data_IF_661201844233
#
_entry.id   IF_661201844233
#
_cell.length_a   1.000
_cell.length_b   1.000
_cell.length_c   1.000
_cell.angle_alpha   90.00
_cell.angle_beta   90.00
_cell.angle_gamma   90.00
#
_symmetry.space_group_name_H-M   'P 1'
#
loop_
_entity.id
_entity.type
_entity.pdbx_description
1 polymer ?
#
# COMPACT_ATOMS: atom_id res chain seq x y z
N UNK A 1 -7.16 18.30 15.89
CA UNK A 1 -6.81 17.40 15.03
C UNK A 1 -7.80 16.24 15.16
N UNK A 2 -8.34 16.39 16.41
CA UNK A 2 -9.57 15.25 16.18
C UNK A 2 -10.32 15.22 15.43
N UNK A 3 -10.96 16.35 15.03
CA UNK A 3 -12.18 15.99 14.17
C UNK A 3 -11.75 15.77 12.72
N UNK A 4 -10.90 16.11 12.51
CA UNK A 4 -9.81 15.68 11.06
C UNK A 4 -9.74 13.91 10.85
N UNK A 5 -9.64 13.16 11.83
CA UNK A 5 -9.52 12.10 11.80
C UNK A 5 -10.41 11.00 11.31
N UNK A 6 -11.89 11.37 11.31
CA UNK A 6 -12.97 10.93 10.43
C UNK A 6 -12.82 11.54 9.02
N UNK A 7 -12.74 12.13 8.93
CA UNK A 7 -12.91 12.30 7.68
C UNK A 7 -11.65 11.99 6.52
N UNK A 8 -10.27 11.73 6.99
CA UNK A 8 -9.41 11.15 6.21
C UNK A 8 -9.53 9.87 6.33
N UNK A 9 -10.25 9.05 7.08
CA UNK A 9 -10.41 7.83 7.40
C UNK A 9 -11.73 7.27 6.62
N UNK A 10 -12.54 8.53 6.29
CA UNK A 10 -13.44 7.83 5.17
C UNK A 10 -13.01 8.18 3.93
N UNK A 11 -12.11 9.18 3.78
CA UNK A 11 -11.97 9.24 2.38
C UNK A 11 -10.46 8.08 1.89
N UNK A 12 -10.26 7.69 2.86
CA UNK A 12 -9.01 6.47 2.25
C UNK A 12 -10.05 4.91 2.63
N UNK A 13 -10.93 5.24 3.27
CA UNK A 13 -12.12 3.66 3.07
C UNK A 13 -12.56 3.61 1.83
N UNK A 14 -12.89 5.09 0.76
CA UNK A 14 -13.33 4.84 -0.32
C UNK A 14 -12.10 4.30 -1.87
N UNK A 15 -10.80 5.73 -1.33
CA UNK A 15 -9.80 4.95 -2.28
C UNK A 15 -9.00 4.25 -2.13
N UNK A 16 -9.12 3.22 -0.86
CA UNK A 16 -7.79 2.77 -0.26
C UNK A 16 -8.46 1.09 -0.80
N UNK A 17 -9.64 0.62 -1.16
CA UNK A 17 -9.79 -0.68 -2.01
C UNK A 17 -10.00 -0.57 -3.21
N UNK A 18 -9.98 0.30 -4.38
CA UNK A 18 -9.48 0.38 -5.97
C UNK A 18 -8.47 0.20 -5.89
N UNK A 19 -7.14 0.42 -4.45
CA UNK A 19 -5.65 -0.01 -4.95
C UNK A 19 -5.59 -1.88 -5.55
N UNK A 20 -6.45 -2.54 -4.59
CA UNK A 20 -6.15 -4.02 -4.46
C UNK A 20 -6.69 -4.51 -5.98
N UNK A 21 -7.60 -3.81 -6.50
CA UNK A 21 -7.88 -4.24 -8.30
C UNK A 21 -7.89 -3.50 -9.08
N UNK A 22 -6.93 -2.42 -8.68
CA UNK A 22 -6.06 -1.93 -9.96
C UNK A 22 -5.34 -2.73 -10.62
N UNK A 23 -5.27 -2.22 -12.12
CA UNK A 23 -5.01 -3.57 -12.91
C UNK A 23 -3.37 -2.79 -13.48
N UNK A 24 -1.99 -2.83 -12.94
CA UNK A 24 -1.41 -1.56 -13.94
C UNK A 24 -0.92 -2.21 -15.41
N UNK A 25 -1.22 -3.37 -15.56
CA UNK A 25 -1.03 -4.08 -17.16
C UNK A 25 -2.14 -3.54 -18.28
N UNK A 26 -3.78 -2.56 -17.67
CA UNK A 26 -4.48 -2.11 -18.44
C UNK A 26 -3.93 -0.95 -19.22
N UNK A 27 -2.70 -0.80 -18.82
CA UNK A 27 -2.63 0.66 -19.49
C UNK A 27 -1.70 0.59 -20.77
N UNK A 28 -1.50 -0.92 -21.58
CA UNK A 28 -0.51 -1.16 -22.44
C UNK A 28 -1.00 -0.88 -24.05
N UNK A 29 -2.23 -0.44 -23.72
CA UNK A 29 -3.87 -0.29 -25.01
C UNK A 29 -3.56 1.29 -25.54
N UNK A 30 -3.29 2.01 -24.72
CA UNK A 30 -3.07 3.37 -25.10
C UNK A 30 -1.99 4.00 -24.94
N UNK A 31 -1.06 4.43 -26.33
CA UNK A 31 -0.04 5.26 -26.52
C UNK A 31 1.19 5.48 -25.53
N UNK A 32 2.09 5.05 -26.23
CA UNK A 32 2.86 5.64 -25.76
C UNK A 32 4.60 4.85 -24.97
N UNK A 33 5.13 3.95 -25.53
CA UNK A 33 6.60 3.34 -25.18
C UNK A 33 7.77 4.76 -24.72
N UNK A 34 6.89 5.39 -23.71
CA UNK A 34 7.80 6.77 -24.02
C UNK A 34 8.06 7.33 -22.74
N UNK A 35 6.91 6.65 -21.73
CA UNK A 35 7.39 7.60 -20.66
C UNK A 35 6.71 6.43 -19.47
N UNK A 36 7.71 6.47 -18.38
CA UNK A 36 7.49 5.71 -16.97
C UNK A 36 6.02 5.32 -16.75
N UNK A 37 5.51 4.34 -16.45
CA UNK A 37 4.18 3.59 -16.34
C UNK A 37 3.93 4.99 -15.62
N UNK A 38 2.33 5.27 -15.74
CA UNK A 38 2.05 6.58 -14.95
C UNK A 38 1.40 5.83 -13.64
N UNK A 39 2.11 6.41 -12.63
CA UNK A 39 1.19 6.34 -11.36
C UNK A 39 -0.42 6.03 -11.56
N UNK A 40 -1.02 4.27 -11.00
CA UNK A 40 -2.42 3.81 -11.54
C UNK A 40 -3.10 5.21 -10.49
N UNK A 41 -3.91 5.78 -11.10
CA UNK A 41 -4.64 7.00 -10.64
C UNK A 41 -5.26 6.49 -9.60
N UNK A 42 -5.47 5.12 -8.99
CA UNK A 42 -6.23 4.79 -7.84
C UNK A 42 -4.90 5.01 -6.27
N UNK A 43 -3.41 5.46 -6.92
CA UNK A 43 -2.56 5.17 -6.28
C UNK A 43 -2.60 6.88 -6.06
N UNK A 44 -2.12 7.46 -6.66
CA UNK A 44 -2.50 9.01 -6.93
C UNK A 44 -3.36 9.64 -6.02
N UNK A 45 -4.46 9.26 -6.11
CA UNK A 45 -5.70 9.33 -5.22
C UNK A 45 -5.49 9.30 -3.39
N UNK A 46 -4.77 8.12 -3.23
CA UNK A 46 -4.24 7.44 -1.76
C UNK A 46 -3.34 8.78 -1.45
N UNK A 47 -2.06 9.29 -1.95
CA UNK A 47 -0.83 9.61 -2.18
C UNK A 47 -1.29 11.33 -1.87
N UNK A 48 -2.34 11.79 -2.69
CA UNK A 48 -2.71 12.85 -2.64
C UNK A 48 -3.58 13.18 -1.04
N UNK A 49 -4.58 12.24 -0.65
CA UNK A 49 -5.38 12.45 0.21
C UNK A 49 -3.80 12.70 1.50
N UNK A 50 -2.81 11.96 1.28
CA UNK A 50 -1.42 11.63 2.68
C UNK A 50 -1.03 13.20 2.13
N UNK A 51 -0.89 13.67 0.98
CA UNK A 51 -0.32 14.81 0.68
C UNK A 51 -0.76 16.06 1.41
N UNK A 52 -1.92 15.83 0.96
CA UNK A 52 -3.20 16.86 1.66
C UNK A 52 -3.23 16.76 3.15
N UNK A 53 -3.10 16.02 4.13
CA UNK A 53 -3.07 16.04 4.98
C UNK A 53 -2.11 16.44 5.81
N UNK A 54 -0.71 16.29 5.26
CA UNK A 54 0.48 16.65 5.47
C UNK A 54 0.70 17.91 5.60
N UNK A 55 0.31 18.58 4.21
CA UNK A 55 0.30 20.14 3.95
C UNK A 55 -0.59 20.98 5.07
N UNK A 56 -2.08 20.30 5.37
CA UNK A 56 -3.03 20.82 6.31
C UNK A 56 -1.54 20.80 7.77
N UNK A 57 -1.22 19.91 8.21
CA UNK A 57 -0.48 19.74 9.33
C UNK A 57 0.93 20.83 9.48
N UNK A 58 1.32 20.85 7.89
CA UNK A 58 2.49 21.60 8.18
C UNK A 58 1.81 23.55 7.93
N UNK A 59 0.64 23.76 7.42
CA UNK A 59 0.11 24.99 7.46
C UNK A 59 -0.11 25.65 9.00
N UNK A 60 -0.54 24.33 9.65
CA UNK A 60 -0.92 24.50 11.39
C UNK A 60 0.00 25.14 12.22
N UNK A 61 1.19 24.68 11.82
CA UNK A 61 2.65 24.54 12.56
C UNK A 61 2.71 23.53 13.40
N UNK A 62 1.80 22.29 13.02
CA UNK A 62 1.78 21.66 14.07
C UNK A 62 3.19 20.37 14.58
N UNK A 63 3.68 20.46 15.58
CA UNK A 63 5.09 19.98 15.64
C UNK A 63 4.67 18.71 15.54
N UNK A 64 6.26 18.37 15.15
CA UNK A 64 6.55 17.22 14.16
C UNK A 64 6.18 15.42 14.56
N UNK A 65 6.43 15.83 16.39
CA UNK A 65 5.80 14.10 16.96
C UNK A 65 4.11 14.35 16.91
N UNK A 66 3.17 14.92 16.61
CA UNK A 66 2.23 15.02 16.52
C UNK A 66 1.64 14.91 15.32
N UNK A 67 2.09 15.43 14.17
CA UNK A 67 2.19 14.80 12.80
C UNK A 67 2.72 13.12 12.42
N UNK A 68 3.65 13.03 13.33
CA UNK A 68 4.11 11.39 13.20
C UNK A 68 3.06 10.73 13.48
N UNK A 69 2.39 11.21 15.01
CA UNK A 69 1.44 10.55 15.56
C UNK A 69 -0.04 9.99 14.64
N UNK A 70 0.05 11.16 13.92
CA UNK A 70 -1.31 11.44 12.91
C UNK A 70 -0.94 10.45 11.86
N UNK A 71 0.35 10.24 11.09
CA UNK A 71 0.53 9.56 10.13
C UNK A 71 0.74 7.88 10.58
N UNK A 72 0.96 7.92 11.67
CA UNK A 72 0.78 6.43 12.12
C UNK A 72 -0.49 6.05 12.66
N UNK A 73 -1.35 6.57 12.97
CA UNK A 73 -3.10 6.45 12.81
C UNK A 73 -3.26 5.75 11.49
N UNK A 74 -2.60 6.81 10.43
CA UNK A 74 -3.55 6.89 8.98
C UNK A 74 -2.77 5.47 8.04
N UNK A 75 -1.58 5.21 8.34
CA UNK A 75 -0.94 4.40 8.22
C UNK A 75 -1.64 2.78 8.79
N UNK A 76 -1.54 2.89 9.89
CA UNK A 76 -2.53 1.67 10.66
C UNK A 76 -4.56 1.36 10.03
N UNK A 77 -4.74 2.57 10.10
CA UNK A 77 -5.75 2.18 9.54
C UNK A 77 -5.94 1.67 8.25
N UNK A 78 -4.83 2.40 7.39
CA UNK A 78 -4.95 1.84 5.92
C UNK A 78 -4.27 0.31 5.38
N UNK A 79 -3.23 -0.02 6.67
CA UNK A 79 -2.75 -1.49 6.80
C UNK A 79 -3.91 -2.21 6.99
N UNK A 80 -4.39 -1.96 8.09
CA UNK A 80 -5.63 -3.01 8.86
C UNK A 80 -6.43 -3.31 7.55
N UNK A 81 -7.17 -2.17 6.96
CA UNK A 81 -8.19 -2.09 5.81
C UNK A 81 -7.86 -2.92 4.64
N UNK A 82 -6.53 -2.76 4.22
CA UNK A 82 -5.84 -3.23 2.82
C UNK A 82 -5.83 -4.83 3.23
N UNK A 83 -5.35 -4.86 4.59
CA UNK A 83 -5.44 -6.50 4.80
C UNK A 83 -6.79 -6.77 5.43
N UNK A 84 -7.48 -6.53 5.75
CA UNK A 84 -9.04 -7.22 5.56
C UNK A 84 -9.47 -7.39 4.18
N UNK A 85 -9.25 -6.56 3.38
CA UNK A 85 -9.67 -6.38 2.12
C UNK A 85 -9.12 -7.37 1.43
N UNK A 86 -7.53 -7.54 1.76
CA UNK A 86 -7.05 -9.13 1.41
C UNK A 86 -7.49 -9.95 1.71
N UNK A 87 -8.16 -10.60 2.84
CA UNK A 87 -8.48 -11.60 3.60
C UNK A 87 -10.09 -11.79 3.06
N UNK A 88 -10.81 -10.74 3.03
CA UNK A 88 -12.09 -11.11 2.42
C UNK A 88 -12.24 -11.67 0.98
N UNK A 89 -11.47 -10.74 0.08
CA UNK A 89 -10.76 -11.02 -1.43
C UNK A 89 -10.36 -12.57 -1.34
N UNK A 90 -9.11 -13.30 -0.78
CA UNK A 90 -8.93 -14.32 -0.26
C UNK A 90 -9.65 -15.74 -0.12
N UNK A 91 -10.75 -15.43 0.22
CA UNK A 91 -11.88 -16.29 0.63
C UNK A 91 -13.19 -16.39 -0.03
N UNK A 92 -12.86 -15.41 -0.86
CA UNK A 92 -14.25 -15.19 -2.19
C UNK A 92 -14.20 -15.84 -3.72
N UNK A 93 -12.69 -15.64 -4.01
CA UNK A 93 -12.46 -16.05 -5.31
C UNK A 93 -11.24 -16.81 -4.98
N UNK A 94 -10.47 -18.24 -5.35
CA UNK A 94 -9.42 -18.87 -5.44
C UNK A 94 -8.25 -17.62 -6.12
N UNK A 95 -7.78 -16.88 -4.49
CA UNK A 95 -6.69 -15.54 -5.09
C UNK A 95 -5.66 -15.84 -5.25
N UNK A 96 -5.05 -17.04 -5.03
CA UNK A 96 -3.87 -16.85 -5.48
C UNK A 96 -3.16 -16.78 -6.99
N UNK A 97 -3.56 -15.96 -7.45
CA UNK A 97 -3.13 -15.43 -8.84
C UNK A 97 -2.41 -14.29 -8.34
N UNK A 98 -0.99 -14.89 -8.52
CA UNK A 98 0.20 -14.15 -8.57
C UNK A 98 0.40 -12.99 -9.18
N UNK A 99 -0.67 -12.88 -10.38
CA UNK A 99 -0.58 -11.09 -10.65
C UNK A 99 -1.00 -10.20 -9.57
N UNK A 100 -1.98 -10.36 -8.71
CA UNK A 100 -2.91 -9.80 -8.06
C UNK A 100 -1.85 -9.67 -6.92
N UNK A 101 -0.56 -10.65 -6.46
CA UNK A 101 -0.15 -10.60 -5.22
C UNK A 101 1.26 -9.14 -5.69
N UNK A 102 1.31 -9.35 -6.95
CA UNK A 102 2.67 -8.38 -8.10
C UNK A 102 1.86 -7.06 -7.71
N UNK A 103 0.40 -7.03 -8.30
CA UNK A 103 0.20 -5.78 -8.33
C UNK A 103 0.42 -5.15 -6.71
N UNK A 104 -0.54 -5.73 -5.65
CA UNK A 104 -0.72 -5.44 -4.16
C UNK A 104 0.66 -4.73 -3.75
N UNK A 105 2.08 -5.96 -4.36
CA UNK A 105 3.10 -5.33 -3.73
C UNK A 105 3.77 -3.97 -4.18
N UNK A 106 3.21 -3.61 -5.74
CA UNK A 106 4.05 -2.58 -6.54
C UNK A 106 3.21 -1.69 -5.84
N UNK A 107 2.22 -1.35 -5.63
CA UNK A 107 0.95 -0.38 -5.28
C UNK A 107 1.35 0.28 -3.42
N UNK A 108 1.74 -1.09 -2.65
CA UNK A 108 2.41 -0.70 -1.55
C UNK A 108 3.85 -0.23 -1.44
N UNK A 109 4.66 -0.74 -2.56
CA UNK A 109 5.98 0.06 -2.96
C UNK A 109 5.69 1.57 -3.19
N UNK A 110 5.31 1.92 -4.30
CA UNK A 110 4.91 3.25 -4.63
C UNK A 110 4.41 4.12 -3.18
N UNK A 111 3.61 3.62 -2.50
CA UNK A 111 3.20 4.53 -0.97
C UNK A 111 4.56 4.60 0.16
N UNK A 112 5.05 3.48 0.12
CA UNK A 112 6.25 3.49 1.10
C UNK A 112 7.52 4.01 0.36
N UNK A 113 7.79 4.32 -1.50
CA UNK A 113 8.64 5.25 -1.80
C UNK A 113 8.06 6.57 -1.95
N UNK A 114 7.18 6.90 -1.75
CA UNK A 114 6.65 8.32 -1.33
C UNK A 114 6.39 8.67 0.04
N UNK A 115 6.45 7.74 0.82
CA UNK A 115 6.49 7.98 2.55
C UNK A 115 7.75 8.57 2.86
N UNK A 116 8.97 8.11 2.33
CA UNK A 116 10.41 7.98 2.09
C UNK A 116 10.62 9.42 1.60
N UNK A 117 9.91 9.88 0.51
CA UNK A 117 10.15 11.28 0.30
C UNK A 117 9.69 12.01 1.11
N UNK A 118 8.67 12.15 1.81
CA UNK A 118 7.92 13.09 2.41
C UNK A 118 8.96 12.62 4.36
N UNK A 119 9.66 12.10 4.37
CA UNK A 119 10.27 11.47 5.63
C UNK A 119 9.80 11.27 6.73
N UNK A 120 9.11 10.12 6.40
CA UNK A 120 8.14 9.58 7.26
C UNK A 120 8.04 7.77 6.75
N UNK A 121 9.29 7.42 6.01
CA UNK A 121 9.89 6.34 5.60
C UNK A 121 9.93 5.55 6.97
N UNK A 122 10.94 5.38 7.57
CA UNK A 122 10.74 4.63 8.59
C UNK A 122 9.40 3.86 9.64
N UNK A 123 8.37 4.72 9.56
CA UNK A 123 7.18 4.68 10.37
C UNK A 123 5.98 3.64 9.42
N UNK A 124 6.25 4.29 7.61
CA UNK A 124 5.66 3.65 6.64
C UNK A 124 5.86 2.04 6.95
N UNK A 125 7.33 1.82 6.84
CA UNK A 125 7.86 0.58 6.89
C UNK A 125 7.56 -0.27 7.93
N UNK A 126 7.58 0.22 9.40
CA UNK A 126 7.11 -0.48 10.61
C UNK A 126 5.27 -1.00 10.21
N UNK A 127 5.03 -0.15 9.69
CA UNK A 127 3.22 -0.72 9.86
C UNK A 127 2.75 -1.50 8.82
N UNK A 128 4.03 -0.94 7.41
CA UNK A 128 3.22 -1.80 6.46
C UNK A 128 4.22 -3.33 6.08
N UNK A 129 5.69 -3.15 6.78
CA UNK A 129 6.14 -4.49 6.81
C UNK A 129 5.45 -5.83 6.26
N UNK A 130 4.33 -5.98 7.92
CA UNK A 130 3.76 -7.63 7.50
C UNK A 130 2.87 -7.05 6.15
N UNK A 131 2.07 -6.04 5.58
CA UNK A 131 1.35 -6.23 4.46
C UNK A 131 2.29 -6.56 3.20
N UNK A 132 3.57 -6.09 2.98
CA UNK A 132 4.99 -6.71 1.65
C UNK A 132 4.82 -7.96 1.90
N UNK A 133 5.52 -8.36 3.32
CA UNK A 133 5.70 -9.50 3.53
C UNK A 133 4.31 -10.59 3.20
N UNK A 134 3.22 -9.95 2.93
CA UNK A 134 1.82 -10.97 2.73
C UNK A 134 1.91 -11.12 1.28
N UNK A 135 1.89 -9.48 0.81
CA UNK A 135 1.99 -9.61 -1.04
C UNK A 135 2.84 -9.72 -1.30
N UNK A 136 4.21 -10.21 -0.95
CA UNK A 136 5.29 -10.93 -1.43
C UNK A 136 5.20 -12.49 -1.66
N UNK A 137 4.61 -13.21 -0.53
CA UNK A 137 4.22 -14.52 -0.37
C UNK A 137 3.11 -14.71 -1.48
N UNK A 138 2.10 -13.86 -1.73
CA UNK A 138 1.00 -14.27 -2.69
C UNK A 138 1.66 -13.90 -4.42
N UNK A 139 3.25 -12.79 -4.13
CA UNK A 139 3.84 -12.59 -5.42
C UNK A 139 4.79 -14.28 -5.51
N UNK A 140 4.74 -14.71 -5.10
CA UNK A 140 5.30 -16.04 -5.11
C UNK A 140 4.89 -17.09 -6.18
N UNK A 141 5.75 -17.79 -6.87
CA UNK A 141 4.79 -18.82 -7.80
C UNK A 141 5.17 -20.44 -6.89
N UNK A 142 4.28 -21.31 -6.50
CA UNK A 142 4.45 -22.29 -6.45
C UNK A 142 6.43 -23.25 -6.57
N UNK A 143 6.48 -23.10 -7.42
CA UNK A 143 7.73 -22.81 -7.87
C UNK A 143 8.86 -23.25 -6.69
N UNK A 144 9.05 -22.04 -6.13
CA UNK A 144 9.60 -21.56 -5.20
C UNK A 144 9.39 -21.41 -3.70
N UNK A 145 8.33 -22.22 -3.84
CA UNK A 145 7.93 -21.98 -2.20
C UNK A 145 8.19 -23.75 -1.61
N UNK A 146 8.43 -24.70 -3.01
CA UNK A 146 9.26 -25.79 -2.47
C UNK A 146 10.77 -26.21 -2.52
N UNK A 147 10.98 -25.06 -2.66
CA UNK A 147 12.98 -24.69 -2.49
C UNK A 147 13.30 -23.89 -1.18
N UNK A 148 12.37 -23.40 -0.58
CA UNK A 148 12.71 -22.75 0.71
C UNK A 148 12.39 -23.79 1.75
N UNK A 149 11.68 -25.04 1.72
CA UNK A 149 11.19 -26.36 2.54
C UNK A 149 12.06 -27.27 2.15
N UNK A 150 12.63 -27.44 1.09
CA UNK A 150 14.41 -28.10 0.76
C UNK A 150 15.29 -27.92 1.76
N UNK A 151 15.46 -26.58 2.06
CA UNK A 151 16.91 -26.48 2.58
C UNK A 151 17.07 -26.00 3.82
N UNK A 152 15.65 -26.70 4.66
CA UNK A 152 15.65 -26.71 6.16
C UNK A 152 15.99 -28.49 6.79
N UNK A 153 17.17 -29.23 5.70
CA UNK A 153 17.21 -30.15 6.48
C UNK A 153 18.87 -30.58 6.48
N UNK A 154 19.18 -30.42 8.23
CA UNK A 154 20.46 -30.33 8.35
C UNK A 154 20.78 -31.76 8.20
N UNK A 155 21.81 -32.10 7.25
CA UNK A 155 22.78 -33.26 7.16
C UNK A 155 23.94 -33.11 8.07
#
# INVERSE_FOLDING_TARGET
MEFAKPLLSRSLYVALPPLLECNPFQSEGRDGWLSSPPLPEEIHKVVSIYQAALDLLHQYDVHPEVTSQMFAYLFFFSNTLLFNQLMEKGSSLGCFHWSKGVRIRAAVRLLLEWAQSVGLGPLADQFFAKLCSVASLLAMPNSQLLQVSLQEAPG
#
